data_IF_988463412371
#
_entry.id   IF_988463412371
#
_cell.length_a   1.000
_cell.length_b   1.000
_cell.length_c   1.000
_cell.angle_alpha   90.00
_cell.angle_beta   90.00
_cell.angle_gamma   90.00
#
_symmetry.space_group_name_H-M   'P 1'
#
loop_
_entity.id
_entity.type
_entity.pdbx_description
1 polymer ?
#
# COMPACT_ATOMS: atom_id res chain seq x y z
N UNK A 1 -25.74 -7.18 -5.67
CA UNK A 1 -26.07 -6.16 -5.26
C UNK A 1 -24.91 -5.15 -5.43
N UNK A 2 -25.13 -3.99 -6.76
CA UNK A 2 -24.11 -3.20 -6.85
C UNK A 2 -23.51 -2.12 -5.65
N UNK A 3 -22.75 -2.91 -5.22
CA UNK A 3 -21.52 -1.50 -4.61
C UNK A 3 -20.93 -0.71 -5.49
N UNK A 4 -20.41 -0.17 -5.05
CA UNK A 4 -19.37 0.64 -5.85
C UNK A 4 -17.78 0.26 -5.33
N UNK A 5 -17.85 -1.19 -4.68
CA UNK A 5 -16.92 -1.64 -3.73
C UNK A 5 -16.49 -2.48 -5.09
N UNK A 6 -14.27 -2.55 -4.79
CA UNK A 6 -13.98 -2.94 -5.52
C UNK A 6 -12.82 -4.11 -5.21
N UNK A 7 -12.16 -4.81 -5.53
CA UNK A 7 -10.97 -5.55 -5.45
C UNK A 7 -9.33 -5.39 -5.87
N UNK A 8 -8.69 -5.30 -5.47
CA UNK A 8 -7.16 -5.62 -6.03
C UNK A 8 -6.20 -6.63 -5.47
N UNK A 9 -5.09 -7.24 -6.31
CA UNK A 9 -4.38 -8.34 -6.19
C UNK A 9 -2.93 -7.78 -5.95
N UNK A 10 -2.07 -7.63 -5.03
CA UNK A 10 -1.08 -7.55 -4.62
C UNK A 10 -0.14 -9.05 -4.27
N UNK A 11 0.76 -9.34 -5.20
CA UNK A 11 1.56 -10.55 -4.58
C UNK A 11 2.89 -9.80 -4.20
N UNK A 12 3.42 -10.53 -2.57
CA UNK A 12 4.87 -10.16 -2.19
C UNK A 12 5.66 -11.19 -2.65
N UNK A 13 7.06 -10.22 -2.55
CA UNK A 13 8.27 -11.41 -2.86
C UNK A 13 9.12 -10.63 -1.90
N UNK A 14 9.93 -11.65 -1.90
CA UNK A 14 11.26 -12.00 -0.81
C UNK A 14 11.67 -10.69 -0.37
N UNK A 15 11.87 -9.28 -1.55
CA UNK A 15 12.39 -7.89 -1.54
C UNK A 15 11.50 -7.07 -1.27
N UNK A 16 10.12 -7.68 -1.07
CA UNK A 16 9.05 -6.35 -0.93
C UNK A 16 9.61 -5.79 0.46
N UNK A 17 9.38 -4.36 0.41
CA UNK A 17 9.64 -3.40 1.12
C UNK A 17 8.60 -2.78 1.49
N UNK A 18 8.69 -2.06 3.07
CA UNK A 18 7.46 -0.77 3.46
C UNK A 18 7.94 0.01 2.29
N UNK A 19 8.94 0.82 1.62
CA UNK A 19 8.80 1.78 0.45
C UNK A 19 8.17 1.11 -1.09
N UNK A 20 7.47 -0.09 -0.75
CA UNK A 20 6.50 -0.62 -1.71
C UNK A 20 5.30 -0.64 -1.60
N UNK A 21 4.98 -0.93 -0.27
CA UNK A 21 3.91 -1.42 0.09
C UNK A 21 3.05 0.15 0.76
N UNK A 22 3.67 1.06 1.64
CA UNK A 22 3.15 1.37 2.76
C UNK A 22 3.34 3.10 1.13
N UNK A 23 4.78 3.49 1.57
CA UNK A 23 5.27 5.12 0.76
C UNK A 23 6.87 4.54 1.23
N UNK A 24 7.02 5.39 -0.26
CA UNK A 24 8.89 5.28 -0.07
C UNK A 24 9.22 6.45 -0.94
N UNK A 25 10.52 6.87 -0.96
CA UNK A 25 11.02 7.92 -1.77
C UNK A 25 11.33 7.70 -2.69
N UNK A 26 10.55 8.07 -3.77
CA UNK A 26 11.80 7.93 -5.12
C UNK A 26 11.99 9.36 -6.08
N UNK A 27 13.99 8.90 -6.66
CA UNK A 27 13.76 9.97 -7.52
C UNK A 27 13.30 10.42 -8.29
N UNK A 28 13.23 11.38 -8.89
CA UNK A 28 11.98 12.00 -10.13
C UNK A 28 12.99 13.39 -10.74
N UNK A 29 13.13 12.60 -11.96
CA UNK A 29 13.82 13.90 -12.90
C UNK A 29 13.29 15.01 -12.70
N UNK A 30 13.69 16.34 -12.54
CA UNK A 30 12.96 17.81 -12.81
C UNK A 30 13.21 18.11 -14.31
N UNK A 31 12.44 19.32 -14.83
CA UNK A 31 12.41 20.13 -16.17
C UNK A 31 13.48 20.42 -15.91
N UNK A 32 14.29 21.26 -14.98
CA UNK A 32 15.81 21.84 -14.78
C UNK A 32 16.84 20.73 -15.18
N UNK A 33 16.90 19.62 -15.23
CA UNK A 33 17.65 18.65 -15.16
C UNK A 33 18.25 18.32 -14.02
N UNK A 34 17.68 18.49 -12.39
CA UNK A 34 17.82 17.69 -11.74
C UNK A 34 17.08 16.83 -11.02
N UNK A 35 17.32 16.46 -9.60
CA UNK A 35 16.56 15.42 -8.92
C UNK A 35 15.67 15.91 -7.66
N UNK A 36 14.57 15.24 -7.92
CA UNK A 36 13.82 15.28 -6.81
C UNK A 36 13.52 14.37 -6.21
N UNK A 37 13.01 14.08 -4.53
CA UNK A 37 12.89 12.64 -3.83
C UNK A 37 11.37 13.47 -3.21
N UNK A 38 10.46 13.24 -3.81
CA UNK A 38 9.00 13.01 -3.31
C UNK A 38 8.59 11.63 -3.02
N UNK A 39 8.14 11.29 -1.56
CA UNK A 39 7.26 10.59 -1.10
C UNK A 39 6.33 10.29 -1.76
N UNK A 40 6.23 8.81 -2.35
CA UNK A 40 5.64 8.33 -3.50
C UNK A 40 5.06 7.34 -2.76
N UNK A 41 3.08 7.35 -2.61
CA UNK A 41 2.61 6.00 -1.84
C UNK A 41 2.48 4.95 -2.45
N UNK A 42 2.77 3.89 -1.56
CA UNK A 42 2.59 2.84 -2.16
C UNK A 42 1.15 1.89 -2.44
N UNK A 43 1.41 0.70 -2.56
CA UNK A 43 0.09 0.08 -3.00
C UNK A 43 -0.90 0.03 -2.05
N UNK A 44 -0.74 -0.18 -0.54
CA UNK A 44 -1.80 0.12 0.66
C UNK A 44 -1.90 1.40 0.53
N UNK A 45 -1.44 2.40 0.36
CA UNK A 45 -2.02 3.77 0.29
C UNK A 45 -3.09 4.08 -0.70
N UNK A 46 -2.65 3.61 -2.04
CA UNK A 46 -3.12 3.98 -2.93
C UNK A 46 -4.65 3.54 -3.09
N UNK A 47 -4.59 1.95 -2.67
CA UNK A 47 -5.88 1.46 -2.40
C UNK A 47 -7.01 2.02 -1.18
N UNK A 48 -6.16 2.55 -0.24
CA UNK A 48 -7.09 3.28 0.73
C UNK A 48 -7.86 4.68 0.04
N UNK A 49 -6.77 5.25 -0.37
CA UNK A 49 -7.28 5.97 -0.85
C UNK A 49 -8.61 6.27 -1.96
N UNK A 50 -8.56 4.93 -3.12
CA UNK A 50 -9.72 4.84 -3.77
C UNK A 50 -10.71 4.20 -3.03
N UNK A 51 -10.86 3.44 -1.81
CA UNK A 51 -11.54 2.59 -0.84
C UNK A 51 -12.44 3.70 -0.10
N UNK A 52 -11.22 5.14 0.11
CA UNK A 52 -11.91 6.04 0.76
C UNK A 52 -13.45 6.87 0.44
N UNK A 53 -13.57 6.55 -1.51
CA UNK A 53 -14.55 7.52 -2.14
C UNK A 53 -15.50 6.16 -2.37
N UNK A 54 -15.26 5.00 -2.16
CA UNK A 54 -16.14 3.86 -2.05
C UNK A 54 -16.81 3.89 -1.39
N UNK A 55 -18.49 3.34 -1.24
CA UNK A 55 -19.41 2.58 -0.14
C UNK A 55 -19.39 1.15 -0.10
N UNK A 56 -19.22 0.93 -0.77
CA UNK A 56 -19.19 -0.65 -0.96
C UNK A 56 -17.88 -1.52 -0.47
N UNK A 57 -18.06 -2.41 -0.15
CA UNK A 57 -16.97 -3.21 0.20
C UNK A 57 -15.51 -3.39 -0.54
N UNK A 58 -14.47 -2.92 -0.14
CA UNK A 58 -13.36 -2.77 -0.80
C UNK A 58 -12.28 -3.89 -0.10
N UNK A 59 -11.62 -4.89 -1.13
CA UNK A 59 -10.77 -5.90 -0.92
C UNK A 59 -9.45 -6.19 -1.53
N UNK A 60 -8.58 -5.89 -0.81
CA UNK A 60 -7.68 -5.56 -0.44
C UNK A 60 -6.55 -7.83 -0.84
N UNK A 61 -6.59 -8.19 -1.85
CA UNK A 61 -5.62 -9.37 -1.69
C UNK A 61 -4.50 -9.36 -1.56
N UNK A 62 -3.81 -9.98 -0.81
CA UNK A 62 -2.23 -10.18 -0.72
C UNK A 62 -1.98 -11.55 -1.02
N UNK A 63 -1.62 -12.01 -2.13
CA UNK A 63 -0.80 -13.10 -2.17
C UNK A 63 0.51 -13.39 -1.61
N UNK A 64 0.96 -14.68 -1.58
CA UNK A 64 2.33 -15.16 -0.89
C UNK A 64 2.86 -14.19 0.08
N UNK A 65 1.47 -13.94 0.86
CA UNK A 65 2.03 -13.07 2.23
C UNK A 65 3.45 -13.54 3.29
N UNK A 66 3.09 -14.99 2.89
CA UNK A 66 4.37 -15.48 3.45
C UNK A 66 5.89 -15.48 3.14
N UNK A 67 5.75 -14.86 2.03
CA UNK A 67 6.80 -15.23 1.34
C UNK A 67 8.08 -13.26 2.02
N UNK A 68 7.08 -12.73 2.41
CA UNK A 68 7.57 -11.28 2.55
C UNK A 68 7.89 -11.25 4.44
N UNK A 69 9.08 -10.35 4.85
CA UNK A 69 8.66 -10.35 6.27
C UNK A 69 7.85 -9.25 6.55
N UNK A 70 6.30 -9.84 7.52
CA UNK A 70 5.51 -8.59 6.98
C UNK A 70 5.83 -7.44 8.33
N UNK A 71 6.61 -7.63 9.18
CA UNK A 71 6.98 -6.97 10.64
C UNK A 71 7.68 -5.63 9.32
N UNK A 72 8.59 -6.26 8.53
CA UNK A 72 9.06 -4.56 8.06
C UNK A 72 8.24 -4.52 6.81
N UNK A 73 7.56 -5.14 6.05
CA UNK A 73 6.43 -4.69 5.06
C UNK A 73 5.32 -3.49 5.32
N UNK A 74 4.60 -3.97 6.64
CA UNK A 74 3.66 -3.39 7.38
C UNK A 74 4.05 -2.06 8.30
N UNK A 75 5.32 -2.58 8.64
CA UNK A 75 5.74 -1.89 9.94
C UNK A 75 5.17 -1.09 11.09
N UNK A 76 4.41 -0.21 11.47
CA UNK A 76 3.84 0.57 12.59
C UNK A 76 2.38 0.12 11.86
N UNK A 77 1.95 -0.08 10.54
CA UNK A 77 0.48 0.09 9.97
C UNK A 77 0.19 -1.62 10.76
N UNK A 78 0.94 -2.98 11.27
CA UNK A 78 0.32 -3.75 11.84
C UNK A 78 -0.50 -3.87 13.06
N UNK A 79 -0.15 -2.44 14.03
CA UNK A 79 -1.04 -1.84 14.83
C UNK A 79 -2.25 -1.32 14.65
N UNK A 80 -1.84 -0.58 14.10
CA UNK A 80 -3.33 -0.29 13.39
C UNK A 80 -4.43 -1.46 12.78
N UNK A 81 -4.03 -2.44 12.09
CA UNK A 81 -4.27 -3.60 11.26
C UNK A 81 -5.35 -4.66 12.59
N UNK A 82 -4.18 -4.62 14.22
CA UNK A 82 -4.58 -5.51 14.96
C UNK A 82 -5.63 -4.84 15.46
N UNK A 83 -6.02 -3.59 15.87
CA UNK A 83 -6.54 -2.73 16.97
C UNK A 83 -7.52 -1.93 16.48
N UNK A 84 -8.54 -2.96 16.06
CA UNK A 84 -9.91 -2.21 15.22
C UNK A 84 -11.07 -2.16 16.35
N UNK A 85 -10.94 -2.75 17.87
CA UNK A 85 -12.07 -2.66 18.36
C UNK A 85 -11.52 -2.89 20.14
N UNK A 86 -10.37 -2.13 20.59
CA UNK A 86 -10.21 -1.43 20.95
C UNK A 86 -9.67 0.28 20.55
#
# INVERSE_FOLDING_TARGET
>A
GGGDGFWELVQFHPAYAYEDFIQGIRPRPTASGGLEYPVVRGRFLEFCQKAAQCKGPCVLIIDEINRANLARVFGELMYLLEYRDE
#
